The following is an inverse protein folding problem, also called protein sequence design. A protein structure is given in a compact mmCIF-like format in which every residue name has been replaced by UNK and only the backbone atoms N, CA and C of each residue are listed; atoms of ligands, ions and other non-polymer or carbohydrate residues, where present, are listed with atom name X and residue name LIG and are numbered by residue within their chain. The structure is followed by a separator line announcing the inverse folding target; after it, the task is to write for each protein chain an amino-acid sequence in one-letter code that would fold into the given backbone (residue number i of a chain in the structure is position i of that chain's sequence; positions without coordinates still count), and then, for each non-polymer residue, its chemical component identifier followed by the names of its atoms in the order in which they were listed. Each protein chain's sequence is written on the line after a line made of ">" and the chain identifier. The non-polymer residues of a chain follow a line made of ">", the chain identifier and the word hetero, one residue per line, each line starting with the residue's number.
data_IF_040931797563
#
_entry.id   IF_040931797563
#
_cell.length_a   1.000
_cell.length_b   1.000
_cell.length_c   1.000
_cell.angle_alpha   90.00
_cell.angle_beta   90.00
_cell.angle_gamma   90.00
#
_symmetry.space_group_name_H-M   'P 1'
#
loop_
_entity.id
_entity.type
_entity.pdbx_description
1 polymer ?
#
# COMPACT_ATOMS: atom_id res chain seq x y z
N UNK A 1 0.43 -9.46 21.62
CA UNK A 1 -0.01 -8.88 20.60
C UNK A 1 0.81 -8.93 20.02
N UNK A 2 0.67 -9.64 18.58
CA UNK A 2 1.44 -9.98 17.23
C UNK A 2 1.47 -8.45 16.67
N UNK A 3 2.83 -7.61 16.85
CA UNK A 3 3.44 -6.40 16.41
C UNK A 3 2.90 -5.99 14.89
N UNK A 4 2.97 -7.57 14.24
CA UNK A 4 2.74 -7.11 12.78
C UNK A 4 1.29 -6.70 12.09
N UNK A 5 1.13 -6.09 11.12
CA UNK A 5 -0.05 -5.51 10.73
C UNK A 5 -0.08 -5.60 9.57
N UNK A 6 -1.14 -6.21 8.73
CA UNK A 6 -1.17 -6.36 7.29
C UNK A 6 -1.63 -5.44 6.46
N UNK A 7 -0.35 -4.65 5.67
CA UNK A 7 -0.68 -3.32 4.85
C UNK A 7 -0.70 -3.48 3.73
N UNK A 8 -1.29 -2.34 2.80
CA UNK A 8 -0.92 -2.38 1.38
C UNK A 8 0.14 -1.51 1.32
N UNK A 9 1.14 -1.58 0.11
CA UNK A 9 2.04 -0.64 -0.30
C UNK A 9 1.89 0.59 0.17
N UNK A 10 3.39 1.58 0.94
CA UNK A 10 3.21 2.68 1.36
C UNK A 10 4.54 3.28 1.82
N UNK A 11 4.84 4.38 1.65
CA UNK A 11 5.72 5.00 2.05
C UNK A 11 5.78 6.55 1.93
N UNK A 12 6.79 7.61 2.21
CA UNK A 12 6.92 9.01 2.26
C UNK A 12 7.10 9.42 1.06
N UNK A 13 6.89 10.85 0.61
CA UNK A 13 7.36 11.24 -0.49
C UNK A 13 8.22 12.24 -0.11
N UNK A 14 9.34 12.02 -0.48
CA UNK A 14 10.85 13.34 -0.44
C UNK A 14 10.75 13.90 -0.78
N UNK A 15 11.19 15.20 -0.62
CA UNK A 15 11.48 16.42 -1.23
C UNK A 15 11.64 16.77 -2.68
N UNK A 16 10.06 17.22 -3.25
CA UNK A 16 10.75 17.17 -4.40
C UNK A 16 9.73 16.43 -5.36
N UNK A 17 9.52 15.25 -5.03
CA UNK A 17 8.86 14.03 -5.28
C UNK A 17 7.53 14.16 -5.54
N UNK A 18 7.04 13.98 -6.71
CA UNK A 18 5.48 14.16 -6.72
C UNK A 18 4.46 12.69 -5.94
N UNK A 19 3.45 12.48 -6.06
CA UNK A 19 2.75 11.59 -5.15
C UNK A 19 2.78 10.71 -5.91
N UNK A 20 2.63 10.44 -7.00
CA UNK A 20 2.47 9.29 -7.93
C UNK A 20 3.85 8.73 -8.49
N UNK A 21 4.72 9.74 -8.40
CA UNK A 21 6.24 9.10 -8.49
C UNK A 21 6.68 8.50 -6.99
N UNK A 22 6.54 8.85 -6.26
CA UNK A 22 6.56 7.68 -4.34
C UNK A 22 5.82 6.57 -4.43
N UNK A 23 4.58 6.58 -4.86
CA UNK A 23 3.58 5.81 -5.10
C UNK A 23 4.33 4.35 -6.02
N UNK A 24 5.18 4.73 -7.05
CA UNK A 24 5.89 4.14 -8.01
C UNK A 24 7.02 3.10 -7.65
N UNK A 25 7.86 3.98 -6.87
CA UNK A 25 8.89 3.22 -6.23
C UNK A 25 8.91 2.84 -5.12
N UNK A 26 7.83 3.07 -4.41
CA UNK A 26 7.57 2.36 -3.09
C UNK A 26 6.87 0.75 -3.61
N UNK A 27 5.91 0.82 -4.74
CA UNK A 27 5.74 -0.35 -5.12
C UNK A 27 6.90 -1.60 -5.82
N UNK A 28 7.91 -0.75 -5.94
CA UNK A 28 8.96 -1.37 -6.70
C UNK A 28 10.07 -1.81 -5.49
N UNK A 29 10.41 -1.15 -4.09
CA UNK A 29 11.22 -1.18 -3.09
C UNK A 29 10.26 -2.18 -1.94
N UNK A 30 9.23 -2.38 -1.76
CA UNK A 30 8.07 -3.02 -0.83
C UNK A 30 7.53 -4.67 -1.32
N UNK A 31 7.53 -4.51 -2.79
CA UNK A 31 7.06 -5.53 -3.26
C UNK A 31 7.81 -6.22 -4.87
N UNK A 32 8.61 -5.16 -5.17
CA UNK A 32 9.16 -5.75 -6.22
C UNK A 32 8.92 -5.80 -7.92
N UNK A 33 7.72 -5.10 -7.92
CA UNK A 33 6.89 -4.82 -9.16
C UNK A 33 7.35 -3.69 -9.77
N UNK A 34 7.27 -2.96 -10.93
CA UNK A 34 7.01 -2.68 -11.49
C UNK A 34 5.73 -2.03 -12.48
N UNK A 35 4.86 -0.88 -11.77
CA UNK A 35 3.34 -0.75 -12.19
C UNK A 35 3.49 -0.69 -13.56
N UNK A 36 2.59 -1.61 -14.05
CA UNK A 36 2.37 -1.17 -15.48
C UNK A 36 1.06 -0.04 -15.71
N UNK A 37 0.24 -0.09 -14.66
CA UNK A 37 -0.58 1.44 -14.43
C UNK A 37 -0.58 1.97 -13.19
N UNK A 38 -1.03 3.31 -13.24
CA UNK A 38 -1.22 4.18 -11.54
C UNK A 38 -2.22 4.63 -11.78
N UNK A 39 -2.96 4.55 -10.93
CA UNK A 39 -4.16 6.18 -11.00
C UNK A 39 -4.36 6.35 -9.46
N UNK A 40 -4.39 7.53 -9.06
CA UNK A 40 -4.98 7.93 -7.77
C UNK A 40 -6.28 7.32 -7.96
N UNK A 41 -6.32 6.90 -6.55
CA UNK A 41 -8.15 6.75 -5.97
C UNK A 41 -8.97 7.81 -5.36
N UNK A 42 -7.94 8.32 -4.19
CA UNK A 42 -8.43 9.52 -3.53
C UNK A 42 -7.63 10.41 -2.54
N UNK A 43 -7.52 11.25 -1.87
CA UNK A 43 -6.64 11.82 -0.65
C UNK A 43 -7.32 12.00 0.57
N UNK A 44 -7.21 11.71 1.82
CA UNK A 44 -7.66 11.54 2.89
C UNK A 44 -6.79 11.85 3.84
N UNK A 45 -6.90 12.31 5.01
CA UNK A 45 -6.54 12.91 6.39
C UNK A 45 -6.83 11.28 7.18
N UNK A 46 -5.07 11.12 7.92
CA UNK A 46 -5.68 9.58 8.62
C UNK A 46 -6.67 9.89 10.23
N UNK A 47 -6.14 10.97 10.82
CA UNK A 47 -6.87 10.99 11.60
C UNK A 47 -6.87 12.35 12.00
N UNK A 48 -7.97 13.37 11.54
CA UNK A 48 -8.68 14.88 11.54
C UNK A 48 -8.31 15.01 13.23
N UNK A 49 -7.89 15.80 14.07
CA UNK A 49 -7.82 16.58 15.19
C UNK A 49 -6.29 15.71 16.00
N UNK A 50 -6.20 15.00 15.37
CA UNK A 50 -4.20 14.23 15.84
C UNK A 50 -3.19 14.99 15.11
N UNK A 51 -3.66 14.69 14.04
CA UNK A 51 -2.28 14.49 12.89
C UNK A 51 -2.72 15.58 11.64
N UNK A 52 -1.62 15.87 10.83
CA UNK A 52 -1.85 16.73 9.45
C UNK A 52 -1.40 15.39 8.77
N UNK A 53 -1.11 14.65 8.87
CA UNK A 53 -1.19 13.80 7.76
C UNK A 53 -2.13 13.49 7.03
N UNK A 54 -1.42 13.08 5.74
CA UNK A 54 -2.39 12.95 5.03
C UNK A 54 -2.12 11.99 3.65
N UNK A 55 -2.52 10.82 3.80
CA UNK A 55 -2.48 10.17 2.55
C UNK A 55 -3.24 9.98 1.16
N UNK A 56 -2.26 10.37 -0.30
CA UNK A 56 -2.97 9.76 -1.22
C UNK A 56 -2.87 8.60 -1.74
N UNK A 57 -3.83 8.05 -1.87
CA UNK A 57 -4.19 6.10 -2.34
C UNK A 57 -3.99 6.06 -3.73
N UNK A 58 -3.51 5.35 -4.17
CA UNK A 58 -3.31 5.12 -5.43
C UNK A 58 -3.54 3.55 -6.00
N UNK A 59 -4.00 3.35 -6.98
CA UNK A 59 -4.23 1.78 -7.60
C UNK A 59 -3.27 1.67 -8.66
N UNK A 60 -2.26 0.49 -8.34
CA UNK A 60 -1.31 0.16 -9.03
C UNK A 60 -1.32 -1.40 -9.70
N UNK A 61 -1.20 -1.51 -11.08
CA UNK A 61 -1.41 -3.39 -12.06
C UNK A 61 -0.06 -3.77 -12.02
N UNK A 62 0.48 -4.92 -11.54
CA UNK A 62 0.94 -5.81 -11.73
C UNK A 62 1.10 -7.41 -12.08
N UNK A 63 1.98 -7.10 -12.34
CA UNK A 63 2.13 -8.62 -12.95
C UNK A 63 3.48 -9.65 -13.01
N UNK A 64 3.38 -10.85 -13.18
CA UNK A 64 4.39 -11.65 -13.40
C UNK A 64 5.58 -11.22 -14.33
N UNK A 65 5.18 -10.51 -15.20
CA UNK A 65 6.30 -10.07 -16.16
C UNK A 65 6.67 -8.73 -16.08
N UNK A 66 5.91 -8.02 -14.70
CA UNK A 66 6.47 -6.80 -14.59
C UNK A 66 7.38 -6.87 -13.11
N UNK A 67 7.89 -8.31 -12.91
CA UNK A 67 8.52 -8.44 -11.58
C UNK A 67 9.78 -7.71 -11.88
N UNK A 68 10.61 -7.14 -10.75
CA UNK A 68 12.36 -6.74 -11.24
C UNK A 68 13.24 -7.54 -9.80
N UNK A 69 12.61 -7.33 -8.84
CA UNK A 69 13.47 -8.09 -7.74
C UNK A 69 12.24 -9.24 -6.99
N UNK A 70 12.91 -9.49 -5.53
CA UNK A 70 12.23 -10.10 -4.35
C UNK A 70 11.27 -8.93 -3.56
N UNK A 71 10.94 -7.91 -3.12
CA UNK A 71 10.36 -6.92 -2.68
C UNK A 71 11.38 -6.83 -1.26
N UNK A 72 10.49 -6.24 -0.37
CA UNK A 72 10.93 -6.50 0.98
C UNK A 72 11.48 -5.20 1.89
N UNK A 73 11.46 -4.06 0.96
CA UNK A 73 11.57 -2.84 1.54
C UNK A 73 13.16 -2.66 1.48
N UNK A 74 14.05 -1.26 1.70
CA UNK A 74 15.05 -0.96 1.86
C UNK A 74 15.57 -1.33 3.34
N UNK A 75 16.81 -2.12 3.28
CA UNK A 75 17.69 -2.08 4.24
C UNK A 75 17.83 -1.01 5.14
N UNK A 76 18.41 0.24 4.21
CA UNK A 76 18.89 1.46 4.56
C UNK A 76 17.51 2.43 5.37
N UNK A 77 16.21 1.71 5.04
CA UNK A 77 15.13 2.39 6.08
C UNK A 77 14.82 1.83 6.95
N UNK A 78 15.60 0.32 7.34
CA UNK A 78 14.88 -0.29 8.48
C UNK A 78 13.76 -1.60 8.55
N UNK A 79 13.46 -1.42 7.23
CA UNK A 79 12.03 -1.80 6.63
C UNK A 79 12.47 -4.16 6.67
N UNK A 80 11.56 -4.81 7.47
CA UNK A 80 11.53 -5.80 7.15
C UNK A 80 9.89 -6.12 6.90
N UNK A 81 9.32 -6.31 5.30
CA UNK A 81 8.61 -6.44 4.82
C UNK A 81 7.99 -7.67 4.22
N UNK A 82 7.38 -8.43 4.69
CA UNK A 82 6.54 -10.11 4.15
C UNK A 82 5.59 -9.75 3.13
N UNK A 83 5.90 -9.99 2.23
CA UNK A 83 4.77 -10.50 1.21
C UNK A 83 3.86 -11.06 1.14
N UNK A 84 2.44 -10.68 1.13
CA UNK A 84 1.76 -11.81 1.35
C UNK A 84 0.27 -11.38 0.13
N UNK A 85 -0.14 -12.33 -0.67
CA UNK A 85 -1.00 -12.11 -1.64
C UNK A 85 -2.47 -12.78 -1.21
N UNK A 86 -3.25 -11.79 -1.37
CA UNK A 86 -4.54 -12.16 -0.96
C UNK A 86 -5.50 -12.47 -2.15
N UNK A 87 -6.12 -12.79 -2.58
CA UNK A 87 -7.54 -12.79 -3.45
C UNK A 87 -8.60 -11.89 -3.31
N UNK A 88 -8.73 -10.96 -4.11
CA UNK A 88 -9.59 -9.87 -3.94
C UNK A 88 -11.17 -10.01 -3.39
N UNK A 89 -11.40 -11.54 -3.30
CA UNK A 89 -12.53 -11.89 -2.68
C UNK A 89 -12.50 -11.95 -0.84
N UNK A 90 -11.16 -12.27 -0.88
CA UNK A 90 -10.78 -12.39 0.78
C UNK A 90 -10.87 -10.87 1.08
N UNK A 91 -10.74 -9.73 0.53
CA UNK A 91 -11.09 -8.45 1.09
C UNK A 91 -12.11 -7.87 1.95
N UNK A 92 -12.85 -8.30 1.87
CA UNK A 92 -14.08 -8.32 2.57
C UNK A 92 -14.35 -8.50 3.85
N UNK A 93 -13.71 -10.09 4.21
CA UNK A 93 -13.81 -11.21 4.92
C UNK A 93 -12.72 -10.64 5.99
N UNK A 94 -11.69 -10.47 5.41
CA UNK A 94 -10.47 -9.74 6.40
C UNK A 94 -10.89 -8.27 7.30
N UNK A 95 -11.68 -7.97 6.18
CA UNK A 95 -12.07 -6.05 7.19
C UNK A 95 -13.00 -6.88 8.16
N UNK A 96 -13.96 -7.55 7.86
CA UNK A 96 -14.76 -7.77 8.64
C UNK A 96 -14.76 -8.40 9.88
N UNK A 97 -13.41 -9.62 9.79
CA UNK A 97 -12.59 -10.09 10.84
C UNK A 97 -11.73 -9.35 11.70
N UNK A 98 -11.80 -8.08 11.72
CA UNK A 98 -10.96 -7.47 12.25
C UNK A 98 -9.60 -8.14 12.23
N UNK A 99 -9.01 -9.10 10.64
CA UNK A 99 -7.46 -8.74 10.91
C UNK A 99 -6.36 -7.93 10.03
N UNK A 100 -7.69 -6.55 9.75
CA UNK A 100 -6.73 -5.30 8.74
C UNK A 100 -6.77 -4.43 9.86
N UNK A 101 -5.79 -4.18 10.63
CA UNK A 101 -5.78 -3.02 11.44
C UNK A 101 -5.42 -1.54 11.01
N UNK A 102 -5.04 -1.69 9.77
CA UNK A 102 -4.64 -0.35 8.92
C UNK A 102 -5.54 0.43 8.15
N UNK A 103 -5.96 1.80 8.49
CA UNK A 103 -7.14 2.70 8.11
C UNK A 103 -6.45 2.48 6.09
N UNK A 104 -5.88 2.76 5.66
CA UNK A 104 -5.01 3.11 4.28
C UNK A 104 -5.80 1.46 3.73
N UNK A 105 -5.55 0.46 3.94
CA UNK A 105 -5.44 -0.86 3.63
C UNK A 105 -7.15 -1.32 3.78
N UNK A 106 -7.57 -0.96 4.85
CA UNK A 106 -9.33 -1.19 4.41
C UNK A 106 -9.84 -0.02 3.92
N UNK A 107 -9.27 1.35 3.55
CA UNK A 107 -9.96 1.86 2.44
C UNK A 107 -9.85 1.61 1.12
N UNK A 108 -8.67 1.09 0.46
CA UNK A 108 -8.08 0.57 -0.55
C UNK A 108 -9.02 -1.11 -0.84
N UNK A 109 -9.38 -1.96 0.46
CA UNK A 109 -9.42 -3.04 0.24
C UNK A 109 -11.44 -2.98 -0.03
N UNK A 110 -11.99 -1.67 0.81
CA UNK A 110 -12.98 -1.46 0.45
C UNK A 110 -13.43 -1.12 -1.09
N UNK A 111 -12.77 -0.10 -1.57
CA UNK A 111 -12.95 0.70 -2.79
C UNK A 111 -12.81 -0.44 -4.16
N UNK A 112 -11.37 -1.75 -3.96
CA UNK A 112 -11.05 -2.35 -4.50
C UNK A 112 -12.33 -3.27 -5.08
N UNK A 113 -13.23 -3.60 -3.41
CA UNK A 113 -14.15 -4.48 -3.55
C UNK A 113 -15.25 -4.16 -4.90
N UNK A 114 -15.26 -2.66 -4.77
CA UNK A 114 -16.70 -2.33 -5.75
C UNK A 114 -16.12 -2.31 -7.48
N UNK A 115 -15.16 -2.60 -7.75
CA UNK A 115 -14.80 -2.40 -8.86
C UNK A 115 -15.04 -4.26 -10.07
#
# INVERSE_FOLDING_TARGET
>A
MNPWLTEIVAGGISPGEDEEDAAYREVIEEIGYKPLTIRRITRFYVSPGIMSERITLFYAEVDESSRLNDGGGLLDEDEDIQLVWVPKSSALEWVAQQEIGDSKTMVAMLWHHQM
#
